data_IF_095692475438
#
_entry.id   IF_095692475438
#
_cell.length_a   1.000
_cell.length_b   1.000
_cell.length_c   1.000
_cell.angle_alpha   90.00
_cell.angle_beta   90.00
_cell.angle_gamma   90.00
#
_symmetry.space_group_name_H-M   'P 1'
#
loop_
_entity.id
_entity.type
_entity.pdbx_description
1 polymer ?
#
# COMPACT_ATOMS: atom_id res chain seq x y z
N UNK A 1 -9.13 15.68 -5.92
CA UNK A 1 -10.03 13.85 -5.91
C UNK A 1 -10.58 14.04 -7.31
N UNK A 2 -10.64 12.90 -8.31
CA UNK A 2 -11.53 12.76 -9.08
C UNK A 2 -12.61 11.66 -8.64
N UNK A 3 -14.23 12.39 -8.77
CA UNK A 3 -15.22 11.40 -8.24
C UNK A 3 -15.67 10.33 -9.09
N UNK A 4 -16.01 8.89 -8.47
CA UNK A 4 -15.63 7.79 -9.01
C UNK A 4 -17.38 8.16 -10.40
N UNK A 5 -16.61 7.58 -11.55
CA UNK A 5 -17.17 7.94 -12.84
C UNK A 5 -18.41 6.57 -12.79
N UNK A 6 -19.88 7.01 -13.20
CA UNK A 6 -20.74 6.10 -13.63
C UNK A 6 -20.37 4.92 -14.22
N UNK A 7 -19.33 4.69 -15.27
CA UNK A 7 -18.51 3.81 -15.75
C UNK A 7 -17.83 3.13 -15.02
N UNK A 8 -16.76 3.64 -14.44
CA UNK A 8 -15.90 2.87 -12.88
C UNK A 8 -17.09 1.81 -12.22
N UNK A 9 -18.33 2.56 -11.50
CA UNK A 9 -19.74 1.74 -10.45
C UNK A 9 -20.20 0.95 -11.56
N UNK A 10 -20.04 0.89 -13.03
CA UNK A 10 -21.11 -0.41 -13.80
C UNK A 10 -19.47 -1.65 -13.79
N UNK A 11 -18.34 -0.94 -14.00
CA UNK A 11 -17.44 -2.20 -13.90
C UNK A 11 -17.28 -2.89 -12.73
N UNK A 12 -16.81 -2.03 -11.53
CA UNK A 12 -16.77 -2.35 -10.02
C UNK A 12 -18.49 -3.77 -9.82
N UNK A 13 -18.92 -2.98 -10.11
CA UNK A 13 -20.55 -4.07 -10.05
C UNK A 13 -20.87 -5.55 -10.86
N UNK A 14 -20.33 -5.07 -12.04
CA UNK A 14 -20.37 -6.62 -13.10
C UNK A 14 -19.46 -7.40 -13.16
N UNK A 15 -18.00 -6.84 -12.25
CA UNK A 15 -17.02 -7.85 -11.96
C UNK A 15 -17.44 -8.34 -11.02
N UNK A 16 -18.15 -8.15 -9.98
CA UNK A 16 -18.42 -8.67 -8.88
C UNK A 16 -19.66 -9.80 -8.44
N UNK A 17 -20.44 -9.37 -9.98
CA UNK A 17 -21.50 -10.48 -10.38
C UNK A 17 -21.20 -11.77 -11.21
N UNK A 18 -19.85 -11.44 -11.84
CA UNK A 18 -19.18 -12.16 -12.70
C UNK A 18 -18.23 -13.12 -11.52
N UNK A 19 -17.56 -12.72 -10.72
CA UNK A 19 -16.75 -13.15 -9.56
C UNK A 19 -17.80 -14.14 -8.83
N UNK A 20 -19.35 -13.67 -8.60
CA UNK A 20 -20.13 -14.84 -7.24
C UNK A 20 -20.52 -15.88 -8.64
N UNK A 21 -20.83 -15.80 -9.94
CA UNK A 21 -20.69 -16.60 -11.09
C UNK A 21 -20.19 -17.84 -11.16
N UNK A 22 -18.95 -17.64 -11.18
CA UNK A 22 -17.30 -18.17 -11.33
C UNK A 22 -17.45 -18.82 -10.27
N UNK A 23 -17.26 -18.25 -9.22
CA UNK A 23 -17.18 -18.79 -7.56
C UNK A 23 -18.46 -20.47 -7.46
N UNK A 24 -19.89 -19.98 -7.87
CA UNK A 24 -21.02 -20.80 -7.64
C UNK A 24 -20.68 -21.78 -8.94
N UNK A 25 -20.23 -22.33 -10.12
CA UNK A 25 -19.74 -22.64 -11.01
C UNK A 25 -18.55 -23.42 -10.92
N UNK A 26 -18.17 -23.70 -9.80
CA UNK A 26 -16.44 -23.99 -9.23
C UNK A 26 -15.47 -23.27 -9.73
N UNK A 27 -15.46 -22.59 -11.18
CA UNK A 27 -14.36 -21.95 -11.75
C UNK A 27 -13.58 -21.22 -11.14
N UNK A 28 -12.75 -21.59 -10.11
CA UNK A 28 -11.51 -20.83 -9.07
C UNK A 28 -10.61 -20.63 -10.16
N UNK A 29 -10.09 -20.96 -11.15
CA UNK A 29 -8.92 -20.52 -11.60
C UNK A 29 -9.25 -18.97 -12.37
N UNK A 30 -10.12 -19.08 -13.16
CA UNK A 30 -10.90 -17.75 -13.64
C UNK A 30 -11.23 -16.62 -12.99
N UNK A 31 -11.73 -17.28 -12.19
CA UNK A 31 -12.44 -16.14 -10.55
C UNK A 31 -10.91 -15.78 -9.91
N UNK A 32 -9.41 -16.66 -9.86
CA UNK A 32 -8.70 -16.08 -9.37
C UNK A 32 -8.08 -15.13 -10.46
N UNK A 33 -7.87 -14.81 -11.84
CA UNK A 33 -7.79 -14.05 -12.86
C UNK A 33 -8.30 -12.42 -12.49
N UNK A 34 -9.87 -12.81 -12.57
CA UNK A 34 -10.25 -12.01 -12.79
C UNK A 34 -10.25 -11.05 -11.16
N UNK A 35 -9.53 -11.60 -10.12
CA UNK A 35 -9.23 -11.24 -8.54
C UNK A 35 -7.75 -10.25 -9.10
N UNK A 36 -6.57 -10.85 -9.80
CA UNK A 36 -5.49 -10.27 -10.27
C UNK A 36 -5.81 -9.13 -11.01
N UNK A 37 -6.64 -9.16 -12.18
CA UNK A 37 -6.62 -8.35 -13.22
C UNK A 37 -7.32 -6.98 -11.99
N UNK A 38 -8.23 -7.26 -11.63
CA UNK A 38 -9.03 -6.25 -10.44
C UNK A 38 -7.94 -5.24 -9.33
N UNK A 39 -6.90 -6.06 -9.19
CA UNK A 39 -5.64 -5.57 -8.09
C UNK A 39 -5.11 -4.40 -9.30
N UNK A 40 -4.87 -4.74 -10.20
CA UNK A 40 -4.42 -3.69 -11.03
C UNK A 40 -5.11 -2.27 -11.22
N UNK A 41 -6.37 -2.22 -11.25
CA UNK A 41 -7.12 -1.60 -11.28
C UNK A 41 -6.88 -0.29 -10.40
N UNK A 42 -7.07 0.97 -11.53
CA UNK A 42 -7.23 2.76 -10.55
C UNK A 42 -7.69 2.47 -8.98
N UNK A 43 -7.24 2.99 -8.17
CA UNK A 43 -7.28 3.36 -6.56
C UNK A 43 -8.67 3.64 -6.54
N UNK A 44 -8.99 4.28 -7.17
CA UNK A 44 -10.74 5.23 -6.50
C UNK A 44 -11.49 4.21 -6.79
N UNK A 45 -11.37 2.48 -7.15
CA UNK A 45 -12.01 1.51 -7.76
C UNK A 45 -12.36 1.04 -6.22
N UNK A 46 -10.86 0.46 -5.42
CA UNK A 46 -10.62 -0.42 -4.08
C UNK A 46 -11.81 -0.13 -3.62
N UNK A 47 -12.48 0.99 -2.95
CA UNK A 47 -13.46 1.36 -1.68
C UNK A 47 -14.76 0.49 -2.57
N UNK A 48 -15.00 0.75 -3.54
CA UNK A 48 -16.34 0.04 -3.97
C UNK A 48 -16.43 -1.79 -4.22
N UNK A 49 -15.55 -1.75 -4.52
CA UNK A 49 -15.34 -2.92 -4.89
C UNK A 49 -15.31 -4.11 -3.30
N UNK A 50 -14.32 -3.19 -2.31
CA UNK A 50 -14.45 -3.83 -0.71
C UNK A 50 -16.29 -3.80 -1.05
N UNK A 51 -16.72 -2.91 -1.09
CA UNK A 51 -18.51 -2.41 -0.25
C UNK A 51 -19.50 -3.91 -1.41
N UNK A 52 -19.00 -3.98 -2.48
CA UNK A 52 -19.72 -4.89 -3.17
C UNK A 52 -19.45 -6.49 -2.97
N UNK A 53 -17.90 -6.55 -3.27
CA UNK A 53 -17.61 -8.17 -2.33
C UNK A 53 -18.01 -8.55 -0.72
N UNK A 54 -17.82 -7.39 -0.15
CA UNK A 54 -18.78 -7.32 1.52
C UNK A 54 -20.29 -7.88 1.13
N UNK A 55 -20.85 -7.17 0.25
CA UNK A 55 -22.04 -7.43 -0.38
C UNK A 55 -22.83 -8.75 -0.20
N UNK A 56 -21.52 -9.41 -1.23
CA UNK A 56 -21.67 -10.83 -1.78
C UNK A 56 -21.21 -11.73 -0.95
N UNK A 57 -20.68 -11.63 -0.07
CA UNK A 57 -20.43 -12.32 0.69
C UNK A 57 -18.69 -13.15 0.28
N UNK A 58 -18.25 -12.28 0.05
CA UNK A 58 -17.08 -12.97 -0.69
C UNK A 58 -15.13 -12.21 -0.32
N UNK A 59 -15.74 -12.57 0.80
CA UNK A 59 -14.59 -11.84 1.91
C UNK A 59 -13.42 -12.36 1.92
N UNK A 60 -12.70 -13.73 1.16
CA UNK A 60 -11.81 -14.87 1.32
C UNK A 60 -11.48 -13.91 0.05
N UNK A 61 -12.07 -13.75 -1.27
CA UNK A 61 -11.84 -13.30 -2.54
C UNK A 61 -11.29 -11.67 -2.15
N UNK A 62 -11.60 -11.08 -1.37
CA UNK A 62 -11.13 -9.43 -1.12
C UNK A 62 -10.20 -9.33 -0.59
N UNK A 63 -9.66 -10.76 0.57
CA UNK A 63 -8.47 -10.73 1.51
C UNK A 63 -7.66 -11.51 -0.15
N UNK A 64 -8.16 -12.04 -1.46
CA UNK A 64 -6.98 -12.43 -2.11
C UNK A 64 -6.68 -11.11 -2.89
N UNK A 65 -7.55 -10.11 -3.42
CA UNK A 65 -7.27 -9.05 -3.73
C UNK A 65 -6.19 -8.21 -3.40
N UNK A 66 -6.72 -8.03 -1.82
CA UNK A 66 -5.27 -6.93 -1.01
C UNK A 66 -4.05 -7.90 -0.86
N UNK A 67 -3.49 -9.19 -0.91
CA UNK A 67 -2.73 -9.96 -1.40
C UNK A 67 -2.09 -9.18 -2.35
N UNK A 68 -2.76 -9.60 -3.48
CA UNK A 68 -2.55 -9.43 -5.24
C UNK A 68 -1.97 -7.60 -4.83
N UNK A 69 -2.67 -6.72 -4.57
CA UNK A 69 -2.84 -5.91 -4.11
C UNK A 69 -1.38 -4.79 -3.70
N UNK A 70 -0.99 -5.40 -2.86
CA UNK A 70 0.15 -5.37 -1.92
C UNK A 70 1.55 -5.49 -2.68
N UNK A 71 1.56 -6.65 -3.74
CA UNK A 71 2.80 -6.76 -5.06
C UNK A 71 3.00 -5.95 -5.74
N UNK A 72 1.73 -4.96 -5.96
CA UNK A 72 1.70 -3.88 -6.84
C UNK A 72 3.29 -2.64 -6.61
N UNK A 73 4.04 -2.22 -7.64
CA UNK A 73 4.39 -1.40 -7.73
C UNK A 73 3.96 -0.20 -6.31
N UNK A 74 4.93 0.26 -5.04
CA UNK A 74 5.19 1.18 -4.46
C UNK A 74 3.80 2.64 -4.62
N UNK A 75 3.93 2.80 -5.97
CA UNK A 75 3.03 3.87 -5.88
C UNK A 75 1.45 3.36 -5.94
N UNK A 76 1.22 2.22 -6.88
CA UNK A 76 0.08 1.99 -6.71
C UNK A 76 -0.65 1.35 -5.75
N UNK A 77 0.59 0.72 -4.59
CA UNK A 77 0.08 0.06 -3.67
C UNK A 77 -0.39 1.30 -2.59
N UNK A 78 0.41 2.25 -2.54
CA UNK A 78 0.13 3.40 -1.50
C UNK A 78 -1.48 4.40 -1.98
N UNK A 79 -1.32 4.37 -3.46
CA UNK A 79 -2.92 5.06 -3.46
C UNK A 79 -3.87 4.20 -3.37
N UNK A 80 -4.51 2.88 -3.44
CA UNK A 80 -5.28 2.04 -3.24
C UNK A 80 -5.46 2.07 -1.45
N UNK A 81 -4.27 2.21 -0.60
CA UNK A 81 -4.56 2.29 0.66
C UNK A 81 -5.11 3.46 1.21
N UNK A 82 -4.25 5.11 0.42
CA UNK A 82 -5.35 5.80 0.80
C UNK A 82 -6.42 6.20 0.13
N UNK A 83 -7.18 5.70 -0.51
CA UNK A 83 -8.60 5.49 -0.91
C UNK A 83 -9.14 4.36 -0.35
N UNK A 84 -9.31 3.25 0.24
CA UNK A 84 -9.71 2.57 0.68
C UNK A 84 -9.64 3.63 2.93
N UNK A 85 -8.43 4.08 3.33
CA UNK A 85 -8.29 4.81 4.34
C UNK A 85 -9.66 5.94 4.02
N UNK A 86 -9.32 6.47 2.97
CA UNK A 86 -10.44 7.56 2.88
C UNK A 86 -11.70 7.54 2.68
N UNK A 87 -11.70 6.38 2.53
CA UNK A 87 -13.81 5.56 2.64
C UNK A 87 -13.54 4.87 3.48
N UNK A 88 -13.05 5.10 5.10
CA UNK A 88 -13.35 4.71 5.99
C UNK A 88 -12.74 3.21 6.91
N UNK A 89 -12.53 2.46 5.40
CA UNK A 89 -11.52 0.98 5.61
C UNK A 89 -9.88 1.45 5.81
N UNK A 90 -9.40 2.16 7.14
CA UNK A 90 -8.29 2.05 7.90
C UNK A 90 -7.13 0.84 7.64
N UNK A 91 -8.21 -0.11 8.09
CA UNK A 91 -7.68 -1.70 8.52
C UNK A 91 -7.29 -2.18 7.53
N UNK A 92 -7.89 -1.90 6.17
CA UNK A 92 -7.77 -2.62 5.02
C UNK A 92 -6.37 -1.85 4.08
N UNK A 93 -6.44 -0.67 4.19
CA UNK A 93 -5.32 0.47 3.72
C UNK A 93 -4.00 0.04 4.80
N UNK A 94 -4.19 0.31 6.07
CA UNK A 94 -2.65 -0.28 6.66
C UNK A 94 -1.99 -2.31 6.75
N UNK A 95 -3.53 -2.91 6.10
CA UNK A 95 -3.12 -4.47 5.75
C UNK A 95 -2.19 -4.23 4.71
N UNK A 96 -2.63 -3.60 3.42
CA UNK A 96 -1.86 -3.62 1.83
C UNK A 96 -0.32 -2.79 2.44
N UNK A 97 -0.77 -2.06 3.36
CA UNK A 97 0.92 -1.05 3.49
C UNK A 97 1.79 -1.98 4.31
N UNK A 98 1.59 -2.51 4.97
CA UNK A 98 2.27 -3.26 5.59
C UNK A 98 2.75 -5.12 5.50
N UNK A 99 1.93 -5.30 4.46
CA UNK A 99 2.30 -6.42 3.19
C UNK A 99 3.09 -6.03 2.37
N UNK A 100 3.11 -4.95 2.05
CA UNK A 100 4.18 -3.87 0.76
C UNK A 100 5.36 -3.84 1.47
N UNK A 101 5.61 -3.61 2.86
CA UNK A 101 6.77 -3.11 3.21
C UNK A 101 7.42 -4.61 3.70
N UNK A 102 6.85 -5.74 3.29
CA UNK A 102 7.88 -7.46 3.27
C UNK A 102 9.17 -7.21 2.57
N UNK A 103 9.11 -6.25 1.39
CA UNK A 103 10.20 -5.71 0.46
C UNK A 103 11.55 -5.47 1.38
N UNK A 104 12.56 -6.09 0.61
CA UNK A 104 14.15 -5.99 1.11
C UNK A 104 14.05 -3.96 1.34
N UNK A 105 14.81 -3.91 2.50
CA UNK A 105 15.49 -2.16 2.88
C UNK A 105 15.83 -1.58 1.17
N UNK A 106 16.22 -2.01 0.90
CA UNK A 106 17.34 -1.19 -0.37
C UNK A 106 15.59 -1.02 -1.61
N UNK A 107 14.80 -1.48 -1.33
CA UNK A 107 14.08 -1.68 -2.43
C UNK A 107 12.87 -0.24 -2.39
N UNK A 108 12.74 -0.44 -0.75
CA UNK A 108 11.72 0.77 -0.06
C UNK A 108 12.72 2.08 -0.65
N UNK A 109 14.13 1.72 -0.05
CA UNK A 109 14.36 3.35 -0.44
C UNK A 109 14.93 3.99 -2.09
N UNK A 110 14.93 2.57 -3.19
CA UNK A 110 14.83 2.85 -4.33
C UNK A 110 13.13 3.86 -4.84
N UNK A 111 12.19 3.09 -4.29
CA UNK A 111 10.58 3.53 -4.75
C UNK A 111 10.50 5.03 -4.11
N UNK A 112 11.30 5.07 -2.70
CA UNK A 112 11.07 6.36 -2.13
C UNK A 112 11.56 7.50 -2.80
N UNK A 113 12.73 7.03 -3.50
CA UNK A 113 13.61 7.46 -4.40
C UNK A 113 13.12 8.33 -5.99
N UNK A 114 12.39 7.03 -6.41
CA UNK A 114 11.32 7.26 -7.76
C UNK A 114 10.23 8.14 -7.10
N UNK A 115 9.29 7.90 -6.58
CA UNK A 115 8.24 8.91 -6.07
C UNK A 115 8.77 10.57 -5.75
N UNK A 116 10.00 10.25 -5.09
CA UNK A 116 10.15 11.79 -4.83
C UNK A 116 10.67 12.43 -6.11
N UNK A 117 11.12 11.82 -6.94
CA UNK A 117 11.48 12.11 -8.63
C UNK A 117 10.49 12.75 -9.43
N UNK A 118 9.42 11.81 -8.78
CA UNK A 118 8.08 12.50 -9.39
C UNK A 118 6.70 13.62 -8.59
N UNK A 119 7.58 13.81 -7.96
CA UNK A 119 6.77 15.00 -7.16
C UNK A 119 5.53 14.50 -5.93
N UNK A 120 5.67 13.05 -5.84
CA UNK A 120 4.70 12.44 -5.04
C UNK A 120 4.76 12.38 -3.76
N UNK A 121 5.27 13.40 -2.98
CA UNK A 121 4.97 13.51 -1.75
C UNK A 121 3.76 12.83 -1.06
N UNK A 122 3.34 13.24 -0.70
CA UNK A 122 1.65 12.33 -0.22
C UNK A 122 1.82 10.84 0.04
N UNK A 123 2.41 10.23 -0.98
CA UNK A 123 2.68 8.98 -1.27
C UNK A 123 4.18 8.30 -0.47
N UNK A 124 4.85 9.11 -0.69
CA UNK A 124 6.07 8.93 0.04
C UNK A 124 6.01 8.88 1.54
N UNK A 125 4.96 9.69 2.34
CA UNK A 125 4.53 9.94 3.38
C UNK A 125 4.13 8.77 3.91
N UNK A 126 3.20 8.57 3.35
CA UNK A 126 2.36 7.23 3.87
C UNK A 126 3.19 6.20 3.42
N UNK A 127 3.58 5.86 2.44
CA UNK A 127 5.09 4.53 2.90
C UNK A 127 5.72 4.44 3.64
N UNK A 128 6.66 5.56 4.14
CA UNK A 128 7.16 5.55 4.93
C UNK A 128 6.87 5.52 6.68
N UNK A 129 5.22 6.55 6.49
CA UNK A 129 4.80 6.63 8.12
C UNK A 129 4.33 4.78 8.55
N UNK A 130 4.08 4.02 7.18
CA UNK A 130 3.70 2.60 7.28
C UNK A 130 4.76 1.68 7.54
N UNK A 131 6.18 2.11 6.75
CA UNK A 131 7.60 1.46 7.29
C UNK A 131 8.11 1.28 8.15
N UNK A 132 8.10 2.73 9.35
CA UNK A 132 8.62 2.59 10.44
C UNK A 132 7.65 2.29 11.48
N UNK A 133 6.44 2.54 11.33
CA UNK A 133 5.81 1.60 12.08
C UNK A 133 5.89 0.00 12.33
N UNK A 134 6.16 -1.17 10.97
CA UNK A 134 6.39 -2.22 11.04
C UNK A 134 7.82 -2.48 11.56
N UNK A 135 8.67 -1.74 10.77
CA UNK A 135 10.30 -2.51 10.53
C UNK A 135 10.96 -1.78 11.65
N UNK A 136 11.95 -2.75 12.24
CA UNK A 136 12.82 -2.12 13.17
C UNK A 136 13.48 -1.06 12.66
N UNK A 137 13.71 -0.44 13.97
CA UNK A 137 15.08 0.92 13.32
C UNK A 137 16.29 0.92 12.29
N UNK A 138 16.62 -0.48 12.58
CA UNK A 138 17.60 -0.89 11.84
C UNK A 138 17.91 -1.05 10.57
N UNK A 139 16.51 -1.84 10.59
CA UNK A 139 15.85 -2.27 8.93
C UNK A 139 15.41 -0.80 8.77
N UNK A 140 15.09 0.15 9.09
CA UNK A 140 14.53 1.21 8.51
C UNK A 140 15.47 1.99 8.03
N UNK A 141 16.79 2.21 8.96
CA UNK A 141 17.90 2.75 8.35
C UNK A 141 18.65 2.48 7.29
N UNK A 142 18.70 0.72 7.15
CA UNK A 142 19.72 0.56 5.67
C UNK A 142 18.04 1.07 4.87
N UNK A 143 17.18 1.50 4.57
CA UNK A 143 16.44 2.08 3.30
C UNK A 143 17.31 3.31 2.65
N UNK A 144 17.85 3.88 3.61
CA UNK A 144 18.30 4.78 3.55
C UNK A 144 19.63 5.04 2.23
N UNK A 145 20.19 3.81 2.26
CA UNK A 145 21.48 3.15 1.26
C UNK A 145 21.23 4.23 -0.08
N UNK A 146 20.18 3.87 -0.65
CA UNK A 146 20.41 3.99 -1.79
C UNK A 146 20.50 6.08 -2.41
N UNK A 147 20.09 6.81 -1.07
CA UNK A 147 19.63 7.99 -1.70
C UNK A 147 19.78 8.46 0.07
N UNK A 148 20.80 8.59 0.88
CA UNK A 148 20.86 9.30 1.83
C UNK A 148 20.96 10.75 2.70
N UNK A 149 21.03 11.28 1.23
CA UNK A 149 20.79 13.04 1.58
C UNK A 149 19.20 12.98 1.41
N UNK A 150 18.79 12.29 0.67
CA UNK A 150 17.05 12.51 0.28
C UNK A 150 16.23 11.84 1.33
N UNK A 151 16.48 10.86 2.30
CA UNK A 151 15.47 9.50 2.72
C UNK A 151 16.08 9.51 3.82
N UNK A 152 17.67 9.91 4.70
CA UNK A 152 17.49 10.39 5.98
C UNK A 152 16.26 11.38 6.39
N UNK A 153 16.49 12.11 6.23
CA UNK A 153 15.49 13.78 6.56
C UNK A 153 13.79 13.11 6.59
N UNK A 154 13.29 12.40 5.65
CA UNK A 154 11.99 11.51 5.17
C UNK A 154 11.74 10.28 6.29
N UNK A 155 12.94 9.86 6.55
CA UNK A 155 12.61 8.77 7.18
C UNK A 155 12.33 9.16 8.91
N UNK A 156 13.36 10.62 9.25
CA UNK A 156 13.02 10.80 10.59
C UNK A 156 11.60 11.50 10.67
N UNK A 157 11.58 12.23 9.98
CA UNK A 157 9.96 12.87 9.73
C UNK A 157 9.22 11.82 9.78
N UNK A 158 9.05 10.71 9.26
CA UNK A 158 8.15 9.66 9.54
C UNK A 158 8.14 9.37 10.61
N UNK A 159 9.14 8.72 11.68
CA UNK A 159 9.48 8.08 12.58
C UNK A 159 8.71 9.25 13.84
N UNK A 160 8.93 10.31 13.64
CA UNK A 160 8.83 11.57 14.80
C UNK A 160 7.28 11.59 14.26
N UNK A 161 6.41 11.17 13.26
CA UNK A 161 4.82 10.99 12.71
C UNK A 161 4.58 9.96 13.80
N UNK A 162 5.06 9.03 13.91
CA UNK A 162 5.04 8.21 14.72
C UNK A 162 5.12 8.25 16.66
N UNK A 163 5.89 8.51 17.14
CA UNK A 163 6.25 8.88 18.42
C UNK A 163 8.18 9.18 18.64
N UNK A 164 8.06 10.17 19.52
CA UNK A 164 10.03 10.44 19.99
C UNK A 164 10.36 9.25 20.20
N UNK A 165 10.33 8.19 20.87
CA UNK A 165 10.99 7.16 20.73
C UNK A 165 11.11 6.76 19.56
N UNK A 166 10.48 6.62 18.86
CA UNK A 166 10.35 5.93 17.78
C UNK A 166 11.41 6.62 16.71
N UNK A 167 11.59 8.17 17.00
CA UNK A 167 12.75 9.24 16.34
C UNK A 167 13.65 8.88 16.62
N UNK A 168 14.03 8.92 17.79
CA UNK A 168 14.83 8.73 18.45
C UNK A 168 16.14 7.03 18.38
N UNK A 169 14.99 6.21 18.40
CA UNK A 169 15.75 4.73 18.01
C UNK A 169 16.43 4.45 16.60
N UNK A 170 15.32 5.68 15.82
CA UNK A 170 16.04 5.65 14.34
C UNK A 170 16.90 6.84 13.82
N UNK A 171 17.61 7.92 14.76
CA UNK A 171 18.28 8.76 15.28
C UNK A 171 19.21 7.32 15.34
N UNK A 172 19.69 6.54 16.30
CA UNK A 172 20.54 6.21 16.68
C UNK A 172 20.84 4.75 15.71
N UNK A 173 19.67 4.52 15.20
CA UNK A 173 19.93 3.25 14.16
C UNK A 173 20.72 3.80 12.98
N UNK A 174 20.53 5.07 12.29
CA UNK A 174 20.93 5.80 11.13
C UNK A 174 22.49 6.35 11.55
N UNK A 175 23.15 6.74 12.28
CA UNK A 175 24.29 6.67 13.22
C UNK A 175 25.21 5.62 13.14
N UNK A 176 24.63 4.52 13.56
CA UNK A 176 25.52 3.42 13.67
C UNK A 176 25.40 2.90 12.30
N UNK A 177 24.49 2.87 11.09
CA UNK A 177 24.58 2.94 9.52
C UNK A 177 25.52 3.43 9.04
N UNK A 178 25.96 4.73 9.79
CA UNK A 178 27.06 5.94 9.07
C UNK A 178 26.34 6.40 8.24
N UNK A 179 25.18 6.82 8.55
CA UNK A 179 24.33 7.72 8.06
C UNK A 179 24.27 9.04 9.04
N UNK A 180 24.37 9.99 8.70
CA UNK A 180 24.21 11.35 9.52
C UNK A 180 22.79 11.86 9.15
N UNK A 181 22.07 12.10 9.94
CA UNK A 181 21.04 13.05 10.20
C UNK A 181 21.45 14.55 10.24
#
# INVERSE_FOLDING_TARGET
REPMDPADRREVVGTVETLVRLRGEGRTGEAHVLLVEAAYWPAVRFPLLAAEMQRAGLGADWATLLWEAASLPPERLVAAADALTVAGRADDGEQILRQGVARPAHEIGQAVTGLVGEGRYREVRALLDAYVRVRTPEEAARSAEPAPKTLVPLLLEAARGVSDERHWDLVHALRVAGHTA
#
